data_IF_894430269258
#
_entry.id   IF_894430269258
#
_cell.length_a   1.000
_cell.length_b   1.000
_cell.length_c   1.000
_cell.angle_alpha   90.00
_cell.angle_beta   90.00
_cell.angle_gamma   90.00
#
_symmetry.space_group_name_H-M   'P 1'
#
loop_
_entity.id
_entity.type
_entity.pdbx_description
1 polymer ?
#
# COMPACT_ATOMS: atom_id res chain seq x y z
N UNK A 1 -13.80 8.55 10.41
CA UNK A 1 -15.01 8.00 8.89
C UNK A 1 -14.50 6.44 9.18
N UNK A 2 -14.78 5.72 8.91
CA UNK A 2 -14.57 4.38 8.49
C UNK A 2 -15.06 4.62 6.82
N UNK A 3 -13.63 4.96 5.79
CA UNK A 3 -13.64 4.36 4.77
C UNK A 3 -14.60 3.20 4.29
N UNK A 4 -15.38 3.23 3.29
CA UNK A 4 -16.06 1.92 2.69
C UNK A 4 -15.55 1.74 1.91
N UNK A 5 -13.91 1.42 1.74
CA UNK A 5 -13.10 1.07 0.25
C UNK A 5 -13.91 -0.03 -0.22
N UNK A 6 -13.72 -0.14 -1.56
CA UNK A 6 -14.24 -0.94 -2.17
C UNK A 6 -13.62 -2.10 -2.16
N UNK A 7 -14.81 -3.23 -2.08
CA UNK A 7 -13.40 -4.87 -2.31
C UNK A 7 -12.38 -4.82 -3.38
N UNK A 8 -12.31 -4.39 -4.51
CA UNK A 8 -11.64 -4.20 -5.40
C UNK A 8 -10.71 -3.24 -4.87
N UNK A 9 -10.40 -2.81 -4.35
CA UNK A 9 -9.42 -1.56 -4.30
C UNK A 9 -8.27 -2.63 -2.70
N UNK A 10 -9.39 -3.38 -1.92
CA UNK A 10 -8.74 -3.86 -0.55
C UNK A 10 -8.22 -5.09 -1.29
N UNK A 11 -8.91 -5.78 -2.28
CA UNK A 11 -8.17 -7.07 -2.82
C UNK A 11 -6.91 -6.83 -3.71
N UNK A 12 -6.41 -5.85 -4.85
CA UNK A 12 -5.81 -4.69 -5.20
C UNK A 12 -4.59 -5.33 -3.92
N UNK A 13 -4.77 -3.92 -3.05
CA UNK A 13 -3.76 -3.85 -1.81
C UNK A 13 -3.15 -5.18 -1.27
N UNK A 14 -4.15 -6.06 -1.17
CA UNK A 14 -3.70 -7.13 -0.64
C UNK A 14 -2.80 -7.99 -1.60
N UNK A 15 -2.95 -8.36 -2.54
CA UNK A 15 -2.56 -9.20 -3.74
C UNK A 15 -0.97 -8.50 -3.87
N UNK A 16 -1.01 -7.26 -4.14
CA UNK A 16 0.38 -6.55 -4.50
C UNK A 16 1.11 -6.52 -3.17
N UNK A 17 0.52 -6.44 -1.73
CA UNK A 17 1.57 -6.89 -0.57
C UNK A 17 1.96 -8.35 -0.57
N UNK A 18 1.33 -9.01 -0.82
CA UNK A 18 1.35 -10.47 -1.07
C UNK A 18 2.58 -10.84 -2.26
N UNK A 19 2.52 -9.91 -2.85
CA UNK A 19 3.64 -10.29 -4.18
C UNK A 19 4.41 -10.06 -3.95
N UNK A 20 4.86 -8.58 -3.39
CA UNK A 20 6.32 -8.33 -2.82
C UNK A 20 6.67 -8.93 -1.96
N UNK A 21 6.21 -9.56 -1.13
CA UNK A 21 6.07 -10.40 -0.10
C UNK A 21 7.35 -12.14 0.00
N UNK A 22 6.74 -12.54 -1.51
CA UNK A 22 6.94 -13.02 -2.12
C UNK A 22 7.85 -12.95 -2.73
N UNK A 23 8.40 -12.06 -2.91
CA UNK A 23 9.88 -11.03 -3.46
C UNK A 23 10.82 -11.40 -2.58
N UNK A 24 10.45 -11.90 -0.98
CA UNK A 24 11.70 -11.48 -0.09
C UNK A 24 11.82 -9.91 -0.38
N UNK A 25 11.12 -9.16 -0.22
CA UNK A 25 11.72 -7.46 -0.50
C UNK A 25 10.60 -6.47 0.77
N UNK A 26 11.20 -5.46 1.33
CA UNK A 26 10.43 -4.83 1.94
C UNK A 26 9.36 -4.38 1.17
N UNK A 27 8.13 -4.00 1.84
CA UNK A 27 7.24 -3.32 1.00
C UNK A 27 7.44 -1.84 0.89
N UNK A 28 8.05 -0.94 0.22
CA UNK A 28 8.03 0.02 -0.20
C UNK A 28 6.49 0.95 0.08
N UNK A 29 6.13 1.49 1.34
CA UNK A 29 4.91 1.91 1.09
C UNK A 29 4.17 2.91 0.08
N UNK A 30 5.08 4.01 -0.13
CA UNK A 30 4.08 4.65 -1.12
C UNK A 30 4.59 4.29 -2.42
N UNK A 31 5.37 3.28 -3.11
CA UNK A 31 5.69 3.05 -4.64
C UNK A 31 4.13 2.59 -4.20
N UNK A 32 3.65 1.25 -3.58
CA UNK A 32 2.62 0.23 -3.46
C UNK A 32 1.41 0.88 -3.73
N UNK A 33 0.83 2.17 -2.68
CA UNK A 33 0.08 2.71 -2.61
C UNK A 33 -0.29 3.84 -3.64
N UNK A 34 0.94 4.30 -4.15
CA UNK A 34 0.20 5.25 -5.23
C UNK A 34 0.53 4.08 -6.82
N UNK A 35 1.08 3.20 -6.62
CA UNK A 35 0.58 2.15 -7.70
C UNK A 35 -0.93 1.49 -7.55
N UNK A 36 -1.47 1.58 -6.69
CA UNK A 36 -2.60 0.84 -6.14
C UNK A 36 -3.77 1.96 -6.63
N UNK A 37 -3.56 3.39 -6.41
CA UNK A 37 -4.19 4.20 -6.63
C UNK A 37 -4.15 4.72 -8.11
N UNK A 38 -3.24 4.39 -8.84
CA UNK A 38 -2.99 4.60 -10.73
C UNK A 38 -4.30 3.36 -10.78
N UNK A 39 -3.95 2.42 -10.75
CA UNK A 39 -4.92 1.09 -10.63
C UNK A 39 -6.57 1.17 -10.53
N UNK A 40 -6.83 2.02 -9.47
CA UNK A 40 -8.22 2.37 -8.86
C UNK A 40 -8.49 3.82 -9.23
N UNK A 41 -8.22 4.60 -10.11
CA UNK A 41 -8.37 5.97 -10.12
C UNK A 41 -9.73 6.54 -10.24
N UNK A 42 -10.76 5.68 -11.04
CA UNK A 42 -11.83 5.80 -10.82
C UNK A 42 -12.56 5.57 -9.15
N UNK A 43 -12.07 5.35 -8.33
CA UNK A 43 -12.29 4.96 -6.70
C UNK A 43 -11.97 6.94 -6.20
N UNK A 44 -10.89 7.84 -6.49
CA UNK A 44 -10.69 8.53 -6.38
C UNK A 44 -10.41 9.24 -4.77
N UNK A 45 -9.52 8.04 -4.68
CA UNK A 45 -9.18 7.83 -3.01
C UNK A 45 -7.52 8.52 -2.91
N UNK A 46 -7.19 9.38 -1.31
CA UNK A 46 -6.44 9.44 -1.61
C UNK A 46 -5.30 8.78 -1.43
N UNK A 47 -3.82 9.12 -1.77
CA UNK A 47 -3.02 8.34 -1.76
C UNK A 47 -2.43 7.80 -0.11
N UNK A 48 -2.70 8.99 0.70
CA UNK A 48 -2.40 8.47 2.64
C UNK A 48 -3.85 7.60 2.94
N UNK A 49 -4.86 7.68 1.83
CA UNK A 49 -5.76 6.29 2.39
C UNK A 49 -5.28 4.97 2.43
N UNK A 50 -4.60 5.28 1.09
CA UNK A 50 -4.13 3.76 0.54
C UNK A 50 -3.03 3.28 1.11
N UNK A 51 -2.35 4.28 1.93
CA UNK A 51 -0.91 3.86 2.20
C UNK A 51 -1.41 3.18 3.50
N UNK A 52 -2.77 3.59 4.41
CA UNK A 52 -2.92 3.29 5.45
C UNK A 52 -3.57 2.07 5.06
N UNK A 53 -4.01 1.72 4.06
CA UNK A 53 -4.69 0.15 3.59
C UNK A 53 -2.95 -0.49 3.92
N UNK A 54 -2.41 -0.61 2.87
CA UNK A 54 -1.44 -1.04 2.51
C UNK A 54 -0.38 -1.40 4.06
N UNK A 55 -0.23 -0.21 4.88
CA UNK A 55 -0.21 -0.65 6.24
C UNK A 55 -0.79 -2.34 6.83
N UNK A 56 -2.05 -1.77 6.83
CA UNK A 56 -2.77 -2.72 7.25
C UNK A 56 -2.88 -4.29 6.94
N UNK A 57 -2.54 -4.14 5.49
CA UNK A 57 -2.14 -5.48 4.89
C UNK A 57 -0.59 -6.03 5.37
N UNK A 58 0.08 -5.39 5.20
CA UNK A 58 1.63 -5.72 5.35
C UNK A 58 1.44 -6.30 7.20
N UNK A 59 0.89 -5.66 8.05
CA UNK A 59 0.50 -5.92 9.26
C UNK A 59 0.12 -7.05 9.24
N UNK A 60 -0.67 -7.51 8.92
CA UNK A 60 -1.86 -8.65 8.60
C UNK A 60 -0.80 -9.63 8.22
N UNK A 61 0.70 -9.94 7.52
CA UNK A 61 1.12 -10.61 6.66
C UNK A 61 2.18 -11.24 7.34
N UNK A 62 2.64 -9.66 8.02
CA UNK A 62 4.08 -10.27 9.02
C UNK A 62 5.01 -9.15 8.02
N UNK A 63 4.81 -8.57 6.71
CA UNK A 63 5.67 -8.30 5.99
C UNK A 63 6.45 -6.62 6.42
N UNK A 64 7.29 -6.82 6.29
CA UNK A 64 8.32 -5.76 6.70
C UNK A 64 8.38 -4.35 5.40
N UNK A 65 8.19 -3.24 6.59
CA UNK A 65 7.48 -2.49 5.58
C UNK A 65 8.53 -1.02 5.62
N UNK A 66 9.01 -0.71 4.83
CA UNK A 66 10.02 0.22 3.81
C UNK A 66 9.02 2.06 4.20
N UNK A 67 9.00 2.95 5.30
CA UNK A 67 9.13 4.01 4.57
C UNK A 67 9.56 5.17 3.96
N UNK A 68 9.24 5.72 2.85
CA UNK A 68 10.18 6.65 2.24
C UNK A 68 11.27 7.42 3.28
N UNK A 69 12.43 7.15 3.47
CA UNK A 69 13.32 7.41 4.42
C UNK A 69 13.05 9.27 3.57
N UNK A 70 12.58 10.59 4.41
CA UNK A 70 13.52 11.63 4.04
C UNK A 70 14.92 11.29 4.18
N UNK A 71 15.63 11.41 2.79
CA UNK A 71 17.02 11.21 2.40
C UNK A 71 16.95 12.94 2.69
N UNK A 72 17.48 13.45 3.97
CA UNK A 72 18.11 14.19 3.84
C UNK A 72 19.72 14.64 3.23
N UNK A 73 19.25 15.07 2.18
CA UNK A 73 20.56 15.50 1.07
C UNK A 73 21.16 15.66 1.77
N UNK A 74 22.60 15.37 2.54
CA UNK A 74 24.28 16.32 2.96
C UNK A 74 24.35 17.26 2.29
#
# INVERSE_FOLDING_TARGET
>A
MRYGFSVRLHEDVSSRVRATLRSGIAINLTAVAEAARLQNLAENVAREDIEWLVMQAAQLQGAAIEFDGFAEAD
#
